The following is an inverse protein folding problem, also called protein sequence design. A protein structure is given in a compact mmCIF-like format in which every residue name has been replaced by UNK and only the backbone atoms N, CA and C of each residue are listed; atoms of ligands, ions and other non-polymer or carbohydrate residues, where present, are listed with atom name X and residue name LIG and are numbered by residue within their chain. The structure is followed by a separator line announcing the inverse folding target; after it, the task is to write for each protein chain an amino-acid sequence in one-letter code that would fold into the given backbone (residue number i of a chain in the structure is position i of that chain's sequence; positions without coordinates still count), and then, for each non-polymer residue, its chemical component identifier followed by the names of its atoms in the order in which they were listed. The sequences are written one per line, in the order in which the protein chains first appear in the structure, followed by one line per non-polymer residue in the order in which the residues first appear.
data_IF_650158755197
#
_entry.id   IF_650158755197
#
_cell.length_a   1.000
_cell.length_b   1.000
_cell.length_c   1.000
_cell.angle_alpha   90.00
_cell.angle_beta   90.00
_cell.angle_gamma   90.00
#
_symmetry.space_group_name_H-M   'P 1'
#
loop_
_entity.id
_entity.type
_entity.pdbx_description
1 polymer ?
#
# COMPACT_ATOMS: atom_id res chain seq x y z
N UNK A 1 -2.22 -3.75 20.26
CA UNK A 1 -1.95 -4.00 18.45
C UNK A 1 -1.13 -4.19 18.27
N UNK A 2 -0.76 -5.41 17.70
CA UNK A 2 0.62 -6.03 16.96
C UNK A 2 0.60 -5.59 15.95
N UNK A 3 1.33 -5.80 14.96
CA UNK A 3 1.62 -5.93 13.11
C UNK A 3 2.50 -6.53 13.20
N UNK A 4 2.66 -7.65 12.40
CA UNK A 4 4.05 -7.92 11.90
C UNK A 4 3.42 -8.15 9.86
N UNK A 5 5.36 -7.49 9.71
CA UNK A 5 4.91 -6.98 8.14
C UNK A 5 6.39 -7.53 8.12
N UNK A 6 7.04 -7.37 6.47
CA UNK A 6 7.67 -7.50 5.94
C UNK A 6 8.01 -5.94 5.76
N UNK A 7 9.44 -5.20 5.90
CA UNK A 7 9.96 -3.94 6.27
C UNK A 7 9.91 -3.56 4.98
N UNK A 8 9.93 -4.13 3.91
CA UNK A 8 10.20 -3.65 2.59
C UNK A 8 8.62 -3.92 1.77
N UNK A 9 8.14 -4.49 1.78
CA UNK A 9 6.58 -5.23 1.48
C UNK A 9 5.81 -3.89 1.09
N UNK A 10 5.01 -3.54 -0.01
CA UNK A 10 4.11 -2.47 -0.15
C UNK A 10 3.00 -2.92 0.56
N UNK A 11 2.21 -4.03 0.54
CA UNK A 11 1.12 -4.06 1.15
C UNK A 11 1.10 -3.94 2.53
N UNK A 12 2.26 -4.63 3.27
CA UNK A 12 2.38 -3.98 4.86
C UNK A 12 2.57 -2.50 5.35
N UNK A 13 3.28 -2.01 4.22
CA UNK A 13 3.50 -0.62 4.00
C UNK A 13 2.11 0.46 3.77
N UNK A 14 0.95 -0.39 3.30
CA UNK A 14 -0.46 0.25 2.89
C UNK A 14 -0.99 0.23 4.77
N UNK A 15 -1.08 -0.61 5.35
CA UNK A 15 -1.31 -0.73 6.89
C UNK A 15 -0.60 -0.06 7.37
N UNK A 16 0.47 0.35 7.67
CA UNK A 16 1.20 1.39 8.62
C UNK A 16 0.88 2.73 8.13
N UNK A 17 0.44 3.06 6.50
CA UNK A 17 0.17 4.32 6.28
C UNK A 17 -1.60 4.46 7.48
N UNK A 18 -2.30 3.47 6.60
CA UNK A 18 -3.27 4.26 7.33
C UNK A 18 -3.40 3.68 8.60
N UNK A 19 -2.28 2.70 9.95
CA UNK A 19 -1.98 3.46 11.24
C UNK A 19 -1.36 4.74 11.29
N UNK A 20 -0.57 5.63 10.82
CA UNK A 20 0.17 6.40 10.88
C UNK A 20 -1.39 7.56 10.91
N UNK A 21 -2.00 7.22 9.65
CA UNK A 21 -3.13 8.50 9.15
C UNK A 21 -4.04 8.29 10.12
N UNK A 22 -4.56 7.56 10.98
CA UNK A 22 -5.19 7.26 12.53
C UNK A 22 -4.38 7.82 14.02
N UNK A 23 -3.69 7.96 13.63
CA UNK A 23 -2.65 8.15 15.15
C UNK A 23 -2.32 7.04 16.10
N UNK A 24 -2.75 5.73 15.38
CA UNK A 24 -2.76 4.71 16.28
C UNK A 24 -1.13 4.19 16.80
N UNK A 25 -1.10 4.03 18.05
CA UNK A 25 -0.03 3.81 18.89
C UNK A 25 0.16 1.88 18.43
N UNK A 26 0.71 1.40 17.54
CA UNK A 26 0.83 -0.03 17.44
C UNK A 26 2.79 -0.16 17.26
N UNK A 27 2.82 -1.50 18.17
CA UNK A 27 3.61 -1.91 17.97
C UNK A 27 3.92 -2.90 16.55
N UNK A 28 4.59 -2.29 15.59
CA UNK A 28 5.03 -3.03 14.64
C UNK A 28 6.47 -4.06 14.65
N UNK A 29 6.34 -5.23 14.62
CA UNK A 29 6.80 -6.22 14.36
C UNK A 29 7.61 -6.17 12.90
N UNK A 30 8.85 -6.38 12.55
CA UNK A 30 9.46 -6.11 11.23
C UNK A 30 9.64 -7.76 11.60
N UNK A 31 9.36 -8.43 10.63
CA UNK A 31 9.56 -10.04 10.49
C UNK A 31 10.53 -10.67 9.02
N UNK A 32 11.02 -11.61 8.93
CA UNK A 32 11.09 -12.36 7.94
C UNK A 32 10.40 -14.05 7.99
N UNK A 33 10.36 -15.00 7.06
CA UNK A 33 10.68 -15.63 6.66
C UNK A 33 11.91 -16.37 8.56
N UNK A 34 12.28 -16.23 8.24
CA UNK A 34 13.80 -16.71 9.47
C UNK A 34 13.10 -16.70 10.65
N UNK A 35 12.63 -14.97 10.75
CA UNK A 35 12.93 -14.31 12.28
C UNK A 35 11.58 -14.28 12.77
N UNK A 36 10.26 -14.72 11.93
CA UNK A 36 8.84 -14.77 12.60
C UNK A 36 8.92 -15.31 13.25
N UNK A 37 7.90 -15.46 14.48
CA UNK A 37 7.40 -16.07 15.43
C UNK A 37 7.12 -17.16 15.58
N UNK A 38 7.50 -18.51 15.84
CA UNK A 38 7.07 -19.99 15.52
C UNK A 38 5.59 -19.75 15.80
N UNK A 39 4.90 -19.34 16.69
CA UNK A 39 3.51 -18.96 16.96
C UNK A 39 2.38 -18.25 15.69
N UNK A 40 3.46 -17.64 14.74
CA UNK A 40 2.52 -16.39 13.75
C UNK A 40 1.12 -17.12 12.74
N UNK A 41 2.56 -18.49 12.65
CA UNK A 41 1.58 -19.67 11.66
C UNK A 41 0.27 -20.40 12.08
N UNK A 42 0.05 -20.14 13.58
CA UNK A 42 -0.75 -20.58 14.54
C UNK A 42 -2.17 -19.60 14.15
N UNK A 43 -1.71 -17.96 14.09
CA UNK A 43 -2.63 -17.36 13.52
C UNK A 43 -3.34 -17.24 12.00
N UNK A 44 -1.99 -17.48 11.15
CA UNK A 44 -2.65 -16.87 9.90
C UNK A 44 -2.57 -18.29 9.30
N UNK A 45 -3.18 -18.66 8.40
CA UNK A 45 -3.72 -20.27 8.25
C UNK A 45 -2.71 -20.21 6.48
N UNK A 46 -2.42 -19.13 5.65
CA UNK A 46 -1.99 -18.89 4.78
C UNK A 46 -0.49 -18.55 4.99
N UNK A 47 0.52 -18.25 6.04
CA UNK A 47 1.86 -18.60 6.63
C UNK A 47 2.17 -17.05 5.61
N UNK A 48 1.41 -16.09 5.35
CA UNK A 48 2.40 -14.89 5.09
C UNK A 48 2.14 -14.15 6.66
N UNK A 49 3.32 -13.33 6.22
CA UNK A 49 3.94 -12.44 7.16
C UNK A 49 3.06 -11.72 7.79
N UNK A 50 2.37 -10.61 6.65
CA UNK A 50 1.09 -9.98 7.07
C UNK A 50 0.26 -10.10 8.03
N UNK A 51 0.23 -9.70 9.00
CA UNK A 51 -0.26 -10.36 9.99
C UNK A 51 -1.43 -9.08 11.21
N UNK A 52 -2.08 -8.98 11.68
CA UNK A 52 -2.47 -7.72 12.76
C UNK A 52 -3.04 -8.63 13.96
N UNK A 53 -2.61 -8.24 15.03
CA UNK A 53 -3.09 -8.78 16.26
C UNK A 53 -3.79 -7.56 17.16
N UNK A 54 -5.31 -8.03 17.24
CA UNK A 54 -5.75 -6.70 18.37
C UNK A 54 -6.57 -7.51 19.21
N UNK A 55 -6.39 -7.76 20.57
CA UNK A 55 -6.34 -8.59 21.38
C UNK A 55 -7.19 -9.79 21.04
N UNK A 56 -8.12 -10.31 20.90
CA UNK A 56 -8.73 -11.63 20.47
C UNK A 56 -8.73 -12.15 18.86
N UNK A 57 -8.65 -10.63 18.11
CA UNK A 57 -8.93 -10.67 16.68
C UNK A 57 -7.56 -10.79 16.12
N UNK A 58 -7.78 -11.72 15.20
CA UNK A 58 -6.28 -11.77 14.04
C UNK A 58 -6.70 -11.65 12.69
N UNK A 59 -6.42 -10.60 12.17
CA UNK A 59 -6.43 -10.76 11.08
C UNK A 59 -5.04 -10.61 9.69
N UNK A 60 -5.31 -11.09 8.54
CA UNK A 60 -4.15 -11.72 7.82
C UNK A 60 -4.25 -11.42 6.21
N UNK A 61 -5.37 -10.20 5.84
CA UNK A 61 -5.90 -9.89 4.51
C UNK A 61 -5.79 -8.09 4.82
N UNK A 62 -4.65 -7.77 4.13
CA UNK A 62 -4.81 -6.34 4.05
C UNK A 62 -6.07 -5.49 3.83
N UNK A 63 -6.73 -5.75 2.92
CA UNK A 63 -7.87 -5.13 2.30
C UNK A 63 -8.92 -5.28 3.95
N UNK A 64 -8.97 -6.48 4.26
CA UNK A 64 -9.71 -6.52 5.58
C UNK A 64 -9.28 -5.46 6.83
N UNK A 65 -7.62 -5.62 7.01
CA UNK A 65 -7.54 -4.71 7.82
C UNK A 65 -7.46 -2.99 8.01
N UNK A 66 -7.20 -2.93 6.80
CA UNK A 66 -7.22 -1.28 6.33
C UNK A 66 -8.52 -1.31 7.12
N UNK A 67 -9.88 -1.92 6.22
CA UNK A 67 -11.17 -1.41 6.38
C UNK A 67 -11.85 -1.63 7.82
N UNK A 68 -10.77 -2.57 8.65
CA UNK A 68 -11.05 -2.83 10.01
C UNK A 68 -10.45 -1.45 10.74
N UNK A 69 -9.67 -0.86 10.21
CA UNK A 69 -8.64 0.45 11.11
C UNK A 69 -9.51 1.25 10.50
N UNK A 70 -10.08 1.38 9.65
CA UNK A 70 -10.84 2.91 9.30
C UNK A 70 -12.12 2.85 10.25
N UNK A 71 -12.74 1.49 10.61
CA UNK A 71 -14.23 1.74 11.33
C UNK A 71 -14.06 1.64 12.42
N UNK A 72 -12.49 0.97 13.31
CA UNK A 72 -12.48 0.96 14.15
C UNK A 72 -11.89 2.65 15.31
N UNK A 73 -11.28 3.24 14.33
CA UNK A 73 -10.19 4.47 14.59
C UNK A 73 -11.27 5.57 13.13
N UNK A 74 -12.40 6.34 13.01
CA UNK A 74 -13.43 6.88 12.39
C UNK A 74 -12.86 7.93 12.00
N UNK A 75 -11.96 8.50 12.43
CA UNK A 75 -11.43 9.91 12.78
C UNK A 75 -9.24 9.46 12.29
N UNK A 76 -9.13 10.37 11.09
CA UNK A 76 -9.96 11.11 10.40
C UNK A 76 -10.66 9.65 9.32
N UNK A 77 -11.90 9.92 8.43
CA UNK A 77 -12.80 9.31 7.45
C UNK A 77 -11.33 9.02 6.57
N UNK A 78 -11.23 7.36 6.40
CA UNK A 78 -10.30 7.21 4.87
C UNK A 78 -11.72 6.68 4.05
N UNK A 79 -12.50 6.19 4.18
CA UNK A 79 -13.69 5.71 3.01
C UNK A 79 -14.67 6.74 3.09
N UNK A 80 -15.09 6.11 1.63
CA UNK A 80 -16.39 7.34 1.52
C UNK A 80 -17.81 7.07 2.58
N UNK A 81 -18.59 8.59 2.39
CA UNK A 81 -19.81 7.71 3.64
C UNK A 81 -20.81 6.84 2.69
N UNK A 82 -21.20 7.83 1.32
CA UNK A 82 -22.30 6.69 0.04
C UNK A 82 -21.79 5.44 -0.05
N UNK A 83 -22.76 4.66 -0.86
CA UNK A 83 -22.51 3.22 -0.76
C UNK A 83 -21.79 3.38 -2.29
N UNK A 84 -22.25 3.74 -2.82
CA UNK A 84 -21.84 4.06 -4.47
C UNK A 84 -20.10 4.05 -4.36
N UNK A 85 -19.60 5.11 -3.79
CA UNK A 85 -18.42 5.54 -3.97
C UNK A 85 -17.75 4.74 -3.12
N UNK A 86 -18.17 4.38 -2.01
CA UNK A 86 -17.34 2.96 -1.34
C UNK A 86 -17.24 1.82 -2.34
N UNK A 87 -18.18 1.08 -2.88
CA UNK A 87 -18.29 0.19 -4.07
C UNK A 87 -16.69 0.57 -5.25
N UNK A 88 -16.94 1.42 -5.20
CA UNK A 88 -16.20 2.27 -5.92
C UNK A 88 -14.35 1.86 -5.48
N UNK A 89 -14.51 2.79 -4.29
CA UNK A 89 -13.16 2.75 -3.64
C UNK A 89 -12.59 1.44 -3.23
N UNK A 90 -13.50 0.33 -3.06
CA UNK A 90 -12.89 -1.33 -2.84
C UNK A 90 -12.80 -1.63 -4.42
N UNK A 91 -13.58 -1.38 -5.14
CA UNK A 91 -12.91 -1.67 -6.63
C UNK A 91 -11.74 -1.46 -7.35
N UNK A 92 -11.15 0.16 -7.11
CA UNK A 92 -9.97 0.24 -7.28
C UNK A 92 -8.89 -0.16 -6.08
N UNK A 93 -9.15 -0.16 -5.49
CA UNK A 93 -7.87 -1.13 -4.64
C UNK A 93 -7.83 -2.73 -4.57
N UNK A 94 -9.02 -3.24 -5.25
CA UNK A 94 -8.99 -4.31 -5.72
C UNK A 94 -8.04 -4.64 -7.14
N UNK A 95 -8.41 -3.78 -7.80
CA UNK A 95 -7.36 -3.25 -9.09
C UNK A 95 -6.10 -3.09 -8.96
N UNK A 96 -5.95 -1.92 -8.01
CA UNK A 96 -4.60 -1.80 -7.73
C UNK A 96 -3.51 -3.17 -6.72
N UNK A 97 -4.34 -3.31 -6.08
CA UNK A 97 -3.68 -4.51 -5.76
C UNK A 97 -3.59 -5.66 -6.74
N UNK A 98 -4.65 -6.15 -7.37
CA UNK A 98 -4.46 -7.44 -8.27
C UNK A 98 -3.91 -7.20 -9.86
N UNK A 99 -3.71 -5.77 -10.61
CA UNK A 99 -2.92 -5.26 -11.89
C UNK A 99 -1.91 -5.00 -11.41
N UNK A 100 -1.52 -4.40 -10.20
CA UNK A 100 -0.36 -4.05 -10.34
C UNK A 100 0.84 -4.31 -8.46
N UNK A 101 0.02 -4.46 -7.45
CA UNK A 101 0.74 -5.18 -6.58
C UNK A 101 1.16 -6.19 -6.94
N UNK A 102 0.26 -7.54 -6.82
CA UNK A 102 0.81 -8.84 -7.71
C UNK A 102 1.34 -9.14 -8.45
N UNK A 103 2.12 -8.20 -9.71
CA UNK A 103 3.36 -7.95 -10.15
C UNK A 103 4.73 -7.28 -9.52
N UNK A 104 4.91 -7.06 -8.17
CA UNK A 104 6.04 -6.96 -7.66
C UNK A 104 6.57 -8.04 -6.89
N UNK A 105 5.74 -8.93 -6.63
CA UNK A 105 6.57 -10.72 -6.63
C UNK A 105 7.88 -10.80 -7.65
N UNK A 106 7.42 -10.63 -8.56
CA UNK A 106 7.59 -11.30 -10.21
C UNK A 106 9.42 -10.10 -10.36
N UNK A 107 8.79 -8.70 -9.44
CA UNK A 107 10.40 -7.90 -9.69
C UNK A 107 11.41 -8.34 -9.12
N UNK A 108 11.88 -9.12 -7.88
CA UNK A 108 12.37 -9.91 -7.39
C UNK A 108 13.46 -10.90 -8.66
N UNK A 109 13.15 -11.28 -9.31
CA UNK A 109 13.76 -12.00 -10.24
C UNK A 109 14.50 -11.06 -11.03
N UNK A 110 15.52 -11.64 -11.83
CA UNK A 110 16.77 -10.79 -12.70
C UNK A 110 16.31 -11.68 -14.25
N UNK A 111 15.25 -11.78 -14.42
CA UNK A 111 14.62 -12.33 -16.10
C UNK A 111 13.25 -11.87 -16.55
N UNK A 112 12.88 -12.16 -17.74
CA UNK A 112 12.12 -12.12 -18.91
C UNK A 112 10.83 -11.39 -17.87
N UNK A 113 10.82 -12.21 -17.16
CA UNK A 113 9.25 -12.18 -15.82
C UNK A 113 9.40 -11.02 -15.15
N UNK A 114 10.66 -10.87 -15.18
CA UNK A 114 10.92 -9.46 -14.64
C UNK A 114 10.66 -8.00 -15.17
N UNK A 115 11.18 -7.91 -16.48
CA UNK A 115 11.10 -7.50 -17.42
C UNK A 115 9.71 -6.84 -18.05
N UNK A 116 9.14 -8.21 -18.40
CA UNK A 116 7.49 -7.83 -18.25
C UNK A 116 6.65 -7.31 -17.15
N UNK A 117 6.83 -7.58 -16.20
CA UNK A 117 6.09 -7.04 -15.32
C UNK A 117 6.84 -5.35 -15.09
N UNK A 118 7.78 -5.13 -15.16
CA UNK A 118 8.40 -3.75 -15.33
C UNK A 118 7.02 -3.04 -16.38
N UNK A 119 7.52 -3.20 -17.33
CA UNK A 119 6.41 -3.25 -18.36
C UNK A 119 5.44 -2.78 -17.92
N UNK A 120 4.65 -4.04 -17.93
CA UNK A 120 3.17 -3.81 -17.33
C UNK A 120 2.72 -2.96 -16.64
N UNK A 121 3.80 -2.48 -15.35
CA UNK A 121 3.06 -1.64 -14.46
C UNK A 121 3.32 -0.40 -14.99
N UNK A 122 4.33 -0.07 -15.49
CA UNK A 122 4.56 1.15 -16.14
C UNK A 122 3.11 1.53 -17.10
N UNK A 123 3.37 0.93 -17.86
CA UNK A 123 1.94 1.07 -18.86
C UNK A 123 0.37 0.95 -17.71
N UNK A 124 0.30 0.68 -17.24
CA UNK A 124 -0.83 0.84 -16.06
C UNK A 124 -0.57 2.28 -15.90
N UNK A 125 0.84 2.25 -15.17
CA UNK A 125 0.62 3.80 -14.62
C UNK A 125 0.32 4.91 -15.22
N UNK A 126 0.94 4.49 -16.93
CA UNK A 126 0.78 5.57 -18.17
C UNK A 126 -0.75 5.96 -18.17
N UNK A 127 -1.52 4.89 -18.33
CA UNK A 127 -3.05 4.54 -18.59
C UNK A 127 -3.53 5.20 -17.41
N UNK A 128 -3.58 5.04 -16.28
CA UNK A 128 -4.09 5.77 -14.97
C UNK A 128 -3.77 7.36 -15.06
N UNK A 129 -2.45 7.78 -15.23
CA UNK A 129 -1.98 9.30 -14.86
C UNK A 129 -3.03 10.45 -15.55
N UNK A 130 -3.92 10.19 -16.49
CA UNK A 130 -4.94 10.91 -17.32
C UNK A 130 -5.64 11.35 -15.87
N UNK A 131 -6.26 10.77 -15.48
CA UNK A 131 -7.45 10.59 -14.45
C UNK A 131 -7.01 11.37 -13.39
N UNK A 132 -5.97 11.54 -12.82
CA UNK A 132 -5.20 12.46 -11.67
C UNK A 132 -5.41 13.87 -12.00
N UNK A 133 -5.63 14.00 -13.60
CA UNK A 133 -5.71 15.62 -13.59
C UNK A 133 -6.95 16.36 -12.98
N UNK A 134 -7.76 15.81 -12.34
CA UNK A 134 -8.81 16.35 -12.56
C UNK A 134 -9.59 16.51 -10.55
N UNK A 135 -8.53 15.89 -9.97
CA UNK A 135 -9.18 15.75 -8.46
C UNK A 135 -7.49 15.70 -7.71
N UNK A 136 -7.88 16.07 -6.30
CA UNK A 136 -6.53 16.60 -5.81
C UNK A 136 -5.61 14.93 -5.36
N UNK A 137 -7.05 13.53 -5.24
CA UNK A 137 -6.41 12.53 -4.80
C UNK A 137 -6.98 11.30 -6.16
N UNK A 138 -7.06 10.03 -5.46
CA UNK A 138 -7.11 9.39 -6.83
C UNK A 138 -8.92 8.97 -6.79
N UNK A 139 -9.06 9.82 -7.90
CA UNK A 139 -10.39 9.96 -8.20
C UNK A 139 -11.08 10.62 -7.32
N UNK A 140 -11.37 11.39 -6.38
CA UNK A 140 -11.55 12.08 -4.96
C UNK A 140 -10.83 13.47 -5.09
N UNK A 141 -11.73 14.40 -4.32
CA UNK A 141 -11.27 15.59 -3.52
C UNK A 141 -10.93 14.99 -2.38
N UNK A 142 -11.26 14.57 -1.73
CA UNK A 142 -11.01 13.70 -0.44
C UNK A 142 -9.55 12.23 -0.57
N UNK A 143 -8.88 12.50 0.50
CA UNK A 143 -7.98 11.38 0.65
C UNK A 143 -8.24 10.13 1.29
N UNK A 144 -8.27 9.53 0.75
CA UNK A 144 -8.64 7.41 1.15
C UNK A 144 -8.03 6.12 0.75
N UNK A 145 -8.22 5.26 1.42
CA UNK A 145 -7.57 4.14 1.49
C UNK A 145 -7.35 4.12 0.19
N UNK A 146 -8.10 4.40 -1.09
CA UNK A 146 -7.20 3.84 -2.53
C UNK A 146 -5.50 4.14 -2.60
N UNK A 147 -5.84 5.95 -2.03
CA UNK A 147 -4.42 6.75 -1.82
C UNK A 147 -3.22 5.56 -1.14
N UNK A 148 -3.75 5.34 0.32
CA UNK A 148 -3.01 4.57 1.23
C UNK A 148 -2.68 3.33 0.31
N UNK A 149 -3.32 2.26 -0.41
CA UNK A 149 -2.57 1.82 -1.19
C UNK A 149 -2.21 1.53 -2.01
N UNK A 150 -2.04 2.53 -2.77
CA UNK A 150 -1.33 3.25 -4.15
C UNK A 150 -0.19 3.84 -3.69
N UNK A 151 0.08 4.43 -2.44
CA UNK A 151 1.19 5.40 -2.58
C UNK A 151 2.65 4.40 -2.12
N UNK A 152 2.58 2.97 -1.55
CA UNK A 152 3.74 1.95 -1.33
C UNK A 152 4.34 2.00 -2.85
N UNK A 153 3.45 1.77 -3.62
CA UNK A 153 4.63 1.06 -5.30
C UNK A 153 4.58 2.64 -5.85
N UNK A 154 4.03 3.80 -5.70
CA UNK A 154 4.56 4.87 -6.25
C UNK A 154 5.65 5.18 -5.69
N UNK A 155 6.34 4.86 -4.51
CA UNK A 155 7.53 5.40 -3.87
C UNK A 155 8.87 4.30 -4.36
N UNK A 156 7.80 3.31 -4.59
CA UNK A 156 8.97 2.28 -4.75
C UNK A 156 9.79 1.93 -6.58
N UNK A 157 9.01 2.59 -7.04
CA UNK A 157 8.99 2.37 -8.78
C UNK A 157 10.70 2.88 -9.06
N UNK A 158 11.26 3.89 -8.65
CA UNK A 158 13.30 3.67 -8.81
C UNK A 158 13.58 2.36 -8.37
N UNK A 159 13.42 2.08 -7.20
CA UNK A 159 13.91 0.65 -7.20
C UNK A 159 13.87 -0.18 -7.94
N UNK A 160 12.49 -0.12 -8.29
CA UNK A 160 12.01 -1.51 -9.07
C UNK A 160 12.34 -1.37 -10.53
N UNK A 161 13.34 -0.17 -10.69
CA UNK A 161 14.35 0.52 -12.09
C UNK A 161 12.43 0.89 -12.88
N UNK A 162 11.65 1.14 -12.60
CA UNK A 162 10.36 1.97 -13.58
C UNK A 162 10.61 3.14 -13.71
N UNK A 163 11.02 3.09 -14.91
CA UNK A 163 10.56 4.94 -14.78
C UNK A 163 9.60 5.26 -15.86
N UNK A 164 9.02 6.61 -15.36
CA UNK A 164 8.14 7.06 -15.66
C UNK A 164 8.22 8.39 -16.99
N UNK A 165 7.52 8.28 -18.24
CA UNK A 165 7.48 9.47 -19.27
C UNK A 165 7.22 10.37 -18.83
N UNK A 166 7.32 11.97 -19.48
CA UNK A 166 6.52 12.94 -19.12
C UNK A 166 4.84 13.01 -19.59
N UNK A 167 4.36 12.11 -19.81
CA UNK A 167 2.93 11.92 -20.25
C UNK A 167 2.57 11.84 -18.45
N UNK A 168 3.24 11.11 -18.11
CA UNK A 168 3.13 10.73 -16.67
C UNK A 168 2.89 11.72 -15.61
N UNK A 169 3.34 13.03 -15.67
CA UNK A 169 3.33 14.27 -15.13
C UNK A 169 2.33 14.55 -13.94
N UNK A 170 1.05 14.34 -14.62
CA UNK A 170 0.33 13.72 -13.44
C UNK A 170 0.08 13.18 -12.09
N UNK A 171 0.57 11.84 -12.58
CA UNK A 171 0.78 11.06 -11.63
C UNK A 171 2.03 11.18 -10.31
N UNK A 172 3.05 12.03 -11.06
CA UNK A 172 3.93 12.13 -10.50
C UNK A 172 3.97 13.27 -9.50
N UNK A 173 3.24 14.07 -10.30
CA UNK A 173 2.82 15.47 -8.93
C UNK A 173 1.82 14.65 -7.71
N UNK A 174 0.71 13.81 -8.21
CA UNK A 174 -0.11 13.12 -7.14
C UNK A 174 0.70 12.14 -6.36
N UNK A 175 1.99 11.63 -6.84
CA UNK A 175 2.87 10.90 -5.82
C UNK A 175 3.87 12.10 -4.76
N UNK A 176 4.00 13.04 -5.21
CA UNK A 176 4.55 14.21 -4.36
C UNK A 176 3.71 14.42 -3.25
N UNK A 177 2.91 14.67 -4.17
CA UNK A 177 1.59 14.71 -2.64
C UNK A 177 1.48 14.14 -1.67
N UNK A 178 1.19 12.58 -1.84
CA UNK A 178 1.26 11.42 -0.97
C UNK A 178 2.52 11.90 -0.19
N UNK A 179 3.35 11.57 -0.79
CA UNK A 179 4.56 11.27 -0.51
C UNK A 179 5.29 12.57 1.02
N UNK A 180 5.00 13.71 0.46
CA UNK A 180 4.73 15.02 1.36
C UNK A 180 3.65 15.21 2.83
N UNK A 181 3.04 13.84 2.71
CA UNK A 181 2.17 13.87 4.41
C UNK A 181 3.26 13.55 5.30
N UNK A 182 2.66 13.46 6.27
CA UNK A 182 3.61 13.41 7.58
C UNK A 182 2.66 11.88 7.72
N UNK A 183 1.86 11.23 8.12
CA UNK A 183 1.80 10.27 8.40
C UNK A 183 2.65 9.17 7.09
N UNK A 184 2.45 9.33 5.71
CA UNK A 184 3.10 8.51 4.74
C UNK A 184 4.77 8.64 5.44
N UNK A 185 5.47 9.63 5.57
CA UNK A 185 6.80 9.65 6.07
C UNK A 185 7.17 9.34 7.22
N UNK A 186 5.83 8.65 8.50
CA UNK A 186 6.30 8.18 9.65
C UNK A 186 5.77 6.79 9.29
N UNK A 187 5.51 6.17 8.16
CA UNK A 187 5.13 4.87 8.25
C UNK A 187 6.07 4.26 7.41
N UNK A 188 7.52 4.89 6.63
CA UNK A 188 8.46 4.32 5.87
C UNK A 188 9.56 3.34 7.45
N UNK A 189 9.70 2.67 6.95
CA UNK A 189 10.69 1.37 7.52
C UNK A 189 12.27 1.63 7.14
N UNK A 190 13.10 1.45 7.24
CA UNK A 190 14.34 1.91 7.22
C UNK A 190 14.81 1.68 5.46
N UNK A 191 14.34 0.40 5.58
CA UNK A 191 14.51 -0.36 4.43
C UNK A 191 13.94 0.68 3.16
N UNK A 192 12.81 1.26 3.03
CA UNK A 192 11.84 1.83 2.42
C UNK A 192 12.50 3.12 2.15
N UNK A 193 13.02 3.97 3.45
CA UNK A 193 13.85 4.79 3.24
C UNK A 193 14.85 4.89 2.48
N UNK A 194 15.88 4.00 2.46
CA UNK A 194 16.93 3.79 1.40
C UNK A 194 16.80 3.37 0.29
N UNK A 195 15.45 2.76 -0.43
CA UNK A 195 14.78 2.98 -1.84
C UNK A 195 14.92 3.89 -2.58
N UNK A 196 15.23 5.77 -1.95
CA UNK A 196 15.49 6.63 -2.56
C UNK A 196 16.47 7.56 -2.08
N UNK A 197 17.17 6.97 -1.35
CA UNK A 197 18.45 7.92 -0.80
C UNK A 197 19.72 7.50 -1.71
#
# INVERSE_FOLDING_TARGET
MTLYADAADPIGHAVRIVLAEKDVNVEVAFVTDETKPDDLHDYNPYHTLLTLIDRELVLYDAQIMLEYLDERYPHPPLMPVDPVSRANNRQIRYRIARDLLAQTERLARDDAEAADARRTIGDNLHAIAPALNHQPYFLSDEYTLVDCCFAPLLWRLPHYGIKLTAQAKSLLRYADKLFAREAFRASLSAAERAMRS
#
